data_IF_518456858810
#
_entry.id   IF_518456858810
#
_cell.length_a   1.000
_cell.length_b   1.000
_cell.length_c   1.000
_cell.angle_alpha   90.00
_cell.angle_beta   90.00
_cell.angle_gamma   90.00
#
_symmetry.space_group_name_H-M   'P 1'
#
loop_
_entity.id
_entity.type
_entity.pdbx_description
1 polymer ?
#
# COMPACT_ATOMS: atom_id res chain seq x y z
N UNK A 1 -88.40 10.10 32.67
CA UNK A 1 -87.25 9.47 31.68
C UNK A 1 -86.50 10.73 32.39
N UNK A 2 -85.20 10.13 32.86
CA UNK A 2 -84.12 9.44 32.63
C UNK A 2 -83.41 9.70 34.67
N UNK A 3 -83.03 8.39 34.95
CA UNK A 3 -82.27 7.76 36.39
C UNK A 3 -81.04 8.60 36.95
N UNK A 4 -81.24 9.04 37.78
CA UNK A 4 -79.56 9.31 38.87
C UNK A 4 -78.86 8.13 38.53
N UNK A 5 -77.20 8.33 38.74
CA UNK A 5 -76.97 8.58 39.95
C UNK A 5 -75.07 8.76 39.74
N UNK A 6 -74.64 8.35 41.12
CA UNK A 6 -72.97 7.90 41.61
C UNK A 6 -71.97 8.94 41.38
N UNK A 7 -71.18 9.53 41.83
CA UNK A 7 -70.01 9.71 42.17
C UNK A 7 -68.91 9.16 41.69
N UNK A 8 -67.72 9.79 41.84
CA UNK A 8 -66.59 8.30 41.63
C UNK A 8 -65.44 9.74 42.27
N UNK A 9 -64.33 8.79 43.23
CA UNK A 9 -62.85 9.33 43.64
C UNK A 9 -62.44 9.70 42.35
N UNK A 10 -61.02 11.12 42.68
CA UNK A 10 -60.05 11.12 41.89
C UNK A 10 -58.95 10.60 42.22
N UNK A 11 -58.45 9.76 42.30
CA UNK A 11 -57.25 9.00 42.59
C UNK A 11 -55.95 9.93 42.29
N UNK A 12 -55.14 10.80 43.04
CA UNK A 12 -53.33 10.93 42.10
C UNK A 12 -52.90 9.87 41.68
N UNK A 13 -52.00 9.81 40.32
CA UNK A 13 -51.15 9.10 39.24
C UNK A 13 -50.48 9.88 39.49
N UNK A 14 -49.25 9.85 40.02
CA UNK A 14 -47.81 10.04 39.64
C UNK A 14 -47.37 9.19 38.63
N UNK A 15 -47.49 9.74 37.58
CA UNK A 15 -46.10 8.94 36.62
C UNK A 15 -45.21 9.33 36.22
N UNK A 16 -44.15 8.57 37.12
CA UNK A 16 -42.61 9.04 36.77
C UNK A 16 -42.23 8.42 35.56
N UNK A 17 -41.48 9.21 34.50
CA UNK A 17 -41.19 9.25 33.61
C UNK A 17 -39.68 8.88 33.82
N UNK A 18 -39.16 7.31 33.17
CA UNK A 18 -38.32 7.06 33.21
C UNK A 18 -37.96 7.42 31.35
N UNK A 19 -37.02 8.34 31.53
CA UNK A 19 -36.85 9.37 29.58
C UNK A 19 -35.08 8.31 30.15
N UNK A 20 -35.60 7.22 29.42
CA UNK A 20 -33.64 5.87 28.94
C UNK A 20 -33.78 6.60 27.75
N UNK A 21 -32.57 7.54 28.23
CA UNK A 21 -31.73 8.46 27.46
C UNK A 21 -30.94 7.06 26.61
N UNK A 22 -31.42 7.02 25.37
CA UNK A 22 -30.68 6.41 24.29
C UNK A 22 -29.79 7.54 23.73
N UNK A 23 -28.45 7.78 24.08
CA UNK A 23 -27.48 8.24 23.53
C UNK A 23 -26.97 7.25 22.16
N UNK A 24 -27.04 8.03 20.91
CA UNK A 24 -26.36 7.16 20.08
C UNK A 24 -24.80 7.27 20.06
N UNK A 25 -24.69 6.08 20.05
CA UNK A 25 -23.33 5.83 20.48
C UNK A 25 -22.43 6.58 18.95
N UNK A 26 -21.27 6.98 19.53
CA UNK A 26 -20.28 8.11 18.63
C UNK A 26 -19.98 7.33 17.49
N UNK A 27 -20.45 6.95 16.15
CA UNK A 27 -20.28 6.88 14.83
C UNK A 27 -18.75 7.24 14.69
N UNK A 28 -17.83 6.62 14.39
CA UNK A 28 -16.62 6.64 14.07
C UNK A 28 -16.62 7.51 12.88
N UNK A 29 -16.18 9.00 12.43
CA UNK A 29 -16.50 9.33 11.34
C UNK A 29 -15.00 8.63 10.27
N UNK A 30 -16.05 7.92 9.08
CA UNK A 30 -15.13 7.58 8.37
C UNK A 30 -14.02 8.47 7.16
N UNK A 31 -13.11 8.58 7.25
CA UNK A 31 -12.59 9.64 6.38
C UNK A 31 -13.02 9.13 4.94
N UNK A 32 -13.08 9.93 4.49
CA UNK A 32 -13.47 9.87 2.65
C UNK A 32 -11.94 9.23 2.33
N UNK A 33 -10.99 9.55 2.11
CA UNK A 33 -10.31 8.49 1.63
C UNK A 33 -9.84 7.40 1.89
N UNK A 34 -10.26 6.91 2.75
CA UNK A 34 -10.53 5.37 2.90
C UNK A 34 -11.66 4.57 2.70
N UNK A 35 -12.62 5.28 2.26
CA UNK A 35 -13.88 4.98 1.73
C UNK A 35 -13.65 4.66 -0.23
N UNK A 36 -13.15 5.72 -0.57
CA UNK A 36 -12.98 5.72 -1.89
C UNK A 36 -11.74 4.36 -2.52
N UNK A 37 -11.66 3.98 -3.34
CA UNK A 37 -11.02 2.80 -3.91
C UNK A 37 -9.65 2.99 -3.82
N UNK A 38 -8.79 2.59 -3.52
CA UNK A 38 -7.13 2.77 -3.68
C UNK A 38 -6.81 3.11 -4.88
N UNK A 39 -6.16 3.99 -5.76
CA UNK A 39 -5.21 4.05 -7.20
C UNK A 39 -4.26 3.73 -6.82
N UNK A 40 -3.61 2.46 -7.40
CA UNK A 40 -2.34 2.39 -7.28
C UNK A 40 -1.63 2.68 -8.44
N UNK A 41 -0.45 2.69 -8.40
CA UNK A 41 0.14 2.94 -9.78
C UNK A 41 0.90 1.88 -10.29
N UNK A 42 0.63 1.56 -11.85
CA UNK A 42 1.13 0.53 -12.17
C UNK A 42 2.22 1.40 -13.19
N UNK A 43 3.56 0.76 -13.32
CA UNK A 43 4.23 1.04 -14.38
C UNK A 43 4.41 -0.35 -15.06
N UNK A 44 3.78 -0.16 -16.17
CA UNK A 44 4.13 -1.14 -17.76
C UNK A 44 5.37 -1.13 -18.54
N UNK A 45 6.50 0.04 -18.35
CA UNK A 45 7.34 0.01 -18.82
C UNK A 45 8.44 -1.34 -18.21
N UNK A 46 8.26 -1.71 -17.53
CA UNK A 46 9.05 -2.94 -16.92
C UNK A 46 7.93 -4.26 -16.59
N UNK A 47 8.03 -5.15 -17.02
CA UNK A 47 7.02 -6.37 -16.83
C UNK A 47 7.20 -6.54 -15.62
N UNK A 48 8.65 -7.00 -14.95
CA UNK A 48 8.39 -7.06 -13.47
C UNK A 48 8.09 -6.01 -12.31
N UNK A 49 8.14 -4.82 -13.14
CA UNK A 49 7.43 -3.58 -12.33
C UNK A 49 5.64 -3.54 -12.43
N UNK A 50 5.36 -4.25 -13.62
CA UNK A 50 3.96 -4.23 -13.92
C UNK A 50 3.33 -5.30 -12.76
N UNK A 51 3.69 -6.31 -13.19
CA UNK A 51 2.99 -7.83 -12.22
C UNK A 51 3.53 -7.84 -10.70
N UNK A 52 4.58 -6.69 -10.30
CA UNK A 52 4.06 -6.65 -8.81
C UNK A 52 3.39 -5.37 -8.71
N UNK A 53 3.19 -4.29 -9.34
CA UNK A 53 1.74 -3.35 -9.10
C UNK A 53 0.35 -3.98 -8.84
N UNK A 54 0.53 -4.59 -10.25
CA UNK A 54 -0.72 -5.39 -9.87
C UNK A 54 -1.23 -6.46 -9.31
N UNK A 55 0.09 -7.31 -8.45
CA UNK A 55 -0.04 -8.15 -7.24
C UNK A 55 -0.36 -7.52 -6.31
N UNK A 56 -0.35 -6.26 -5.45
CA UNK A 56 -0.50 -5.49 -4.36
C UNK A 56 -1.68 -4.81 -4.37
N UNK A 57 -2.05 -4.49 -5.88
CA UNK A 57 -3.96 -4.29 -6.37
C UNK A 57 -3.95 -5.55 -5.85
N UNK A 58 -4.19 -6.27 -6.37
CA UNK A 58 -5.26 -7.39 -6.84
C UNK A 58 -5.26 -7.90 -4.79
N UNK A 59 -4.10 -8.08 -4.25
CA UNK A 59 -4.23 -8.31 -3.27
C UNK A 59 -5.20 -7.51 -1.90
N UNK A 60 -4.77 -6.05 -2.56
CA UNK A 60 -5.89 -5.48 -1.74
C UNK A 60 -7.62 -5.68 -2.26
N UNK A 61 -7.76 -6.07 -3.57
CA UNK A 61 -9.05 -6.54 -3.79
C UNK A 61 -9.42 -7.84 -3.04
N UNK A 62 -8.58 -8.53 -2.66
CA UNK A 62 -9.08 -9.82 -1.83
C UNK A 62 -9.44 -9.88 -1.08
N UNK A 63 -8.58 -8.80 -0.17
CA UNK A 63 -9.24 -8.37 1.21
C UNK A 63 -10.03 -7.45 1.51
N UNK A 64 -11.16 -7.35 0.54
CA UNK A 64 -12.07 -6.39 -0.07
C UNK A 64 -11.40 -4.93 0.76
N UNK A 65 -10.77 -4.42 -0.05
CA UNK A 65 -10.31 -3.06 0.06
C UNK A 65 -10.15 -2.29 -1.39
N UNK A 66 -11.20 -2.29 -1.86
CA UNK A 66 -11.19 -1.64 -3.37
C UNK A 66 -9.87 -1.15 -3.48
N UNK A 67 -9.16 -1.42 -4.80
CA UNK A 67 -8.28 -0.88 -5.61
C UNK A 67 -7.93 -1.03 -7.12
N UNK A 68 -7.60 0.03 -7.54
CA UNK A 68 -8.35 0.14 -8.92
C UNK A 68 -6.70 0.82 -9.88
N UNK A 69 -6.19 0.55 -10.66
CA UNK A 69 -4.76 1.20 -11.36
C UNK A 69 -5.28 2.79 -11.64
N UNK A 70 -3.67 2.82 -11.91
CA UNK A 70 -3.55 4.53 -11.63
C UNK A 70 -2.06 4.17 -12.94
N UNK A 71 -2.97 4.63 -14.41
CA UNK A 71 -1.74 4.51 -14.93
C UNK A 71 -1.43 5.91 -15.30
N UNK A 72 0.29 6.61 -15.16
CA UNK A 72 0.78 7.71 -15.63
C UNK A 72 0.43 8.27 -17.02
N UNK A 73 0.51 9.78 -17.32
CA UNK A 73 0.51 9.87 -18.86
C UNK A 73 1.67 9.60 -19.62
N UNK A 74 1.73 8.59 -20.61
CA UNK A 74 3.01 8.22 -21.21
C UNK A 74 4.10 9.53 -21.08
N UNK A 75 3.75 11.14 -21.26
CA UNK A 75 4.35 11.93 -21.71
C UNK A 75 5.27 12.55 -20.44
N UNK A 76 4.69 11.66 -19.24
CA UNK A 76 5.42 11.62 -17.64
C UNK A 76 5.78 11.12 -16.92
N UNK A 77 6.93 9.88 -17.39
CA UNK A 77 7.00 8.28 -16.56
C UNK A 77 7.45 8.21 -15.31
N UNK A 78 8.26 8.83 -14.63
CA UNK A 78 9.21 8.52 -13.43
C UNK A 78 8.75 9.49 -12.06
N UNK A 79 8.90 10.75 -12.15
CA UNK A 79 8.65 11.79 -11.31
C UNK A 79 7.75 12.08 -11.22
N UNK A 80 6.53 11.56 -11.89
CA UNK A 80 4.80 11.82 -12.44
C UNK A 80 4.53 10.82 -10.73
N UNK A 81 5.00 9.77 -10.52
CA UNK A 81 4.71 8.43 -9.88
C UNK A 81 4.63 8.80 -8.39
N UNK A 82 5.71 9.30 -7.69
CA UNK A 82 5.55 10.01 -6.56
C UNK A 82 4.85 11.78 -6.63
N UNK A 83 4.76 12.30 -7.29
CA UNK A 83 3.91 13.44 -7.59
C UNK A 83 2.63 13.16 -7.22
N UNK A 84 2.07 12.21 -8.24
CA UNK A 84 0.20 11.66 -8.15
C UNK A 84 0.31 11.59 -6.61
N UNK A 85 1.46 11.08 -6.27
CA UNK A 85 0.88 10.60 -4.67
C UNK A 85 0.88 11.85 -3.69
N UNK A 86 1.89 13.08 -4.10
CA UNK A 86 1.88 13.85 -3.46
C UNK A 86 0.48 14.74 -3.65
N UNK A 87 0.22 14.85 -5.20
CA UNK A 87 -0.71 15.73 -5.36
C UNK A 87 -2.15 14.71 -4.99
N UNK A 88 -2.34 13.79 -4.83
CA UNK A 88 -3.40 13.00 -4.72
C UNK A 88 -4.06 12.43 -5.82
N UNK A 89 -3.73 12.33 -7.17
CA UNK A 89 -4.13 11.59 -8.15
C UNK A 89 -3.64 10.07 -8.19
N UNK A 90 -2.94 9.60 -7.49
CA UNK A 90 -2.63 8.42 -6.96
C UNK A 90 -2.28 8.47 -5.56
N UNK A 91 -2.80 6.51 -5.11
CA UNK A 91 -2.85 6.60 -3.86
C UNK A 91 -1.02 5.83 -3.00
N UNK A 92 -1.28 4.58 -3.75
CA UNK A 92 -0.19 3.84 -3.43
C UNK A 92 1.26 3.68 -4.74
N UNK A 93 2.22 3.56 -4.50
CA UNK A 93 3.20 3.29 -5.72
C UNK A 93 3.98 2.27 -5.20
N UNK A 94 4.28 0.65 -6.08
CA UNK A 94 4.95 -0.07 -5.71
C UNK A 94 6.05 0.14 -6.47
N UNK A 95 7.13 0.58 -6.14
CA UNK A 95 8.66 0.50 -6.55
C UNK A 95 9.93 -0.01 -6.19
N UNK A 96 10.93 -0.15 -6.29
CA UNK A 96 12.54 -0.16 -5.50
C UNK A 96 13.09 0.72 -5.12
N UNK A 97 13.53 0.56 -3.75
CA UNK A 97 14.31 1.01 -2.94
C UNK A 97 15.52 2.10 -3.34
N UNK A 98 16.31 1.87 -3.95
CA UNK A 98 17.06 2.35 -4.94
C UNK A 98 16.44 3.67 -5.86
N UNK A 99 15.48 3.13 -6.95
CA UNK A 99 15.24 4.14 -7.94
C UNK A 99 14.31 5.07 -7.12
N UNK A 100 13.46 4.43 -6.34
CA UNK A 100 12.90 5.86 -5.53
C UNK A 100 13.41 6.62 -4.82
N UNK A 101 14.44 6.21 -4.09
CA UNK A 101 15.41 6.93 -3.65
C UNK A 101 15.73 8.28 -4.15
N UNK A 102 16.71 7.63 -5.61
CA UNK A 102 16.89 8.59 -6.26
C UNK A 102 15.72 9.57 -7.05
N UNK A 103 14.64 9.57 -6.69
CA UNK A 103 13.45 10.22 -7.30
C UNK A 103 13.08 10.99 -6.45
N UNK A 104 13.32 11.26 -5.06
CA UNK A 104 12.85 11.74 -3.55
C UNK A 104 14.29 12.35 -4.00
N UNK A 105 15.58 11.83 -3.41
CA UNK A 105 16.75 13.04 -2.91
C UNK A 105 17.91 12.40 -3.73
N UNK A 106 17.95 12.86 -4.87
CA UNK A 106 19.28 12.59 -6.27
C UNK A 106 20.63 12.68 -5.56
N UNK A 107 21.05 13.64 -4.65
CA UNK A 107 22.27 13.99 -3.73
C UNK A 107 21.84 12.73 -3.03
N UNK A 108 21.62 12.20 -2.03
CA UNK A 108 21.56 10.98 -1.16
C UNK A 108 21.47 9.82 -1.84
N UNK A 109 20.82 9.77 -3.07
CA UNK A 109 21.11 8.05 -3.59
C UNK A 109 22.57 8.16 -4.24
N UNK A 110 22.65 9.40 -4.64
CA UNK A 110 24.40 9.24 -5.32
C UNK A 110 25.25 8.86 -4.62
N UNK A 111 24.72 9.96 -2.92
CA UNK A 111 26.37 9.47 -2.32
C UNK A 111 26.50 7.94 -1.49
N UNK A 112 25.07 7.73 -1.08
CA UNK A 112 25.04 5.90 -0.94
C UNK A 112 25.32 4.96 -1.91
N UNK A 113 25.05 6.04 -3.43
CA UNK A 113 25.73 4.86 -4.22
C UNK A 113 27.15 4.70 -4.44
N UNK A 114 27.72 6.00 -4.05
CA UNK A 114 29.37 5.71 -4.56
C UNK A 114 29.70 4.65 -3.12
N UNK A 115 29.36 5.23 -1.66
CA UNK A 115 29.78 4.50 -1.13
C UNK A 115 29.47 2.85 -0.84
N UNK A 116 28.65 2.96 -1.47
CA UNK A 116 28.11 1.27 -1.57
C UNK A 116 28.83 0.69 -3.16
N UNK A 117 29.01 1.04 -3.92
CA UNK A 117 29.88 0.63 -4.88
C UNK A 117 31.54 0.59 -4.74
N UNK A 118 31.49 1.39 -3.36
CA UNK A 118 33.24 1.31 -2.98
C UNK A 118 33.17 0.01 -2.06
N UNK A 119 31.99 -0.31 -1.42
CA UNK A 119 32.18 -1.45 -0.47
C UNK A 119 32.08 -3.27 -1.42
N UNK A 120 31.36 -2.33 -2.53
CA UNK A 120 31.16 -3.95 -3.31
C UNK A 120 32.88 -3.95 -3.79
N UNK A 121 33.59 -3.19 -4.58
CA UNK A 121 34.72 -3.40 -4.59
C UNK A 121 35.69 -3.93 -3.66
N UNK A 122 35.76 -3.50 -2.48
CA UNK A 122 36.18 -3.98 -1.41
C UNK A 122 35.77 -5.30 -0.80
N UNK A 123 35.18 -6.23 -1.13
CA UNK A 123 34.02 -7.05 -0.72
C UNK A 123 33.83 -7.00 0.34
N UNK A 124 33.15 -5.86 1.00
CA UNK A 124 33.09 -6.05 2.65
C UNK A 124 31.50 -5.76 2.28
N UNK A 125 30.55 -6.26 1.49
CA UNK A 125 29.15 -6.83 1.41
C UNK A 125 29.25 -7.90 2.17
N UNK A 126 28.38 -8.62 2.84
CA UNK A 126 27.37 -9.85 2.89
C UNK A 126 26.35 -9.75 2.07
N UNK A 127 26.00 -10.60 0.93
CA UNK A 127 24.66 -10.50 0.34
C UNK A 127 23.78 -10.81 1.62
N UNK A 128 24.28 -11.38 2.17
CA UNK A 128 23.30 -12.10 3.08
C UNK A 128 22.57 -11.13 4.89
N UNK A 129 23.17 -10.49 5.22
CA UNK A 129 22.90 -9.29 6.32
C UNK A 129 22.06 -8.68 6.31
N UNK A 130 21.39 -7.71 4.55
CA UNK A 130 20.70 -7.33 4.52
C UNK A 130 20.90 -5.69 4.89
N UNK A 131 22.43 -5.20 5.70
CA UNK A 131 22.70 -3.97 5.89
C UNK A 131 22.56 -2.76 5.01
N UNK A 132 22.94 -3.11 3.55
CA UNK A 132 22.69 -1.93 2.60
C UNK A 132 21.29 -1.91 1.82
N UNK A 133 20.88 -2.74 2.27
CA UNK A 133 19.18 -3.44 2.12
C UNK A 133 18.42 -1.88 3.15
N UNK A 134 18.79 -2.45 4.09
CA UNK A 134 18.11 -1.41 5.62
C UNK A 134 18.53 0.40 5.03
N UNK A 135 20.13 0.40 5.03
CA UNK A 135 20.43 1.74 4.48
C UNK A 135 19.76 2.45 4.05
N UNK A 136 19.48 1.59 2.60
CA UNK A 136 18.59 2.50 1.58
C UNK A 136 17.27 2.61 1.86
N UNK A 137 16.79 1.48 2.47
CA UNK A 137 15.16 1.96 3.03
C UNK A 137 15.43 2.99 3.70
N UNK A 138 16.25 3.28 4.77
CA UNK A 138 15.88 4.36 6.20
C UNK A 138 16.33 5.45 5.57
N UNK A 139 17.08 5.65 4.63
CA UNK A 139 17.89 7.00 3.40
C UNK A 139 16.15 7.18 2.54
N UNK A 140 15.75 5.92 2.30
CA UNK A 140 13.97 6.18 1.42
C UNK A 140 13.12 7.27 2.53
N UNK A 141 12.90 6.36 3.30
CA UNK A 141 11.65 6.45 4.22
C UNK A 141 12.47 8.05 4.56
N UNK A 142 13.59 8.77 5.14
CA UNK A 142 14.00 9.96 5.60
C UNK A 142 13.52 10.80 4.72
N UNK A 143 13.89 10.40 3.39
CA UNK A 143 13.35 11.19 2.31
C UNK A 143 11.74 11.59 1.81
N UNK A 144 11.29 10.70 2.79
CA UNK A 144 9.31 11.10 2.75
C UNK A 144 8.83 12.54 3.17
N UNK A 145 7.86 12.75 2.53
CA UNK A 145 7.09 14.06 2.58
C UNK A 145 6.30 13.33 3.69
N UNK A 146 5.74 14.38 4.96
CA UNK A 146 5.05 13.71 6.15
C UNK A 146 4.00 13.38 5.45
N UNK A 147 3.19 13.29 4.54
CA UNK A 147 2.15 13.20 4.28
C UNK A 147 1.60 11.15 3.66
N UNK A 148 3.45 10.99 3.21
CA UNK A 148 3.51 9.26 2.92
C UNK A 148 4.25 8.55 3.10
N UNK A 149 4.08 7.79 3.72
CA UNK A 149 4.77 6.46 4.25
C UNK A 149 4.73 5.15 3.45
N UNK A 150 5.67 4.50 4.18
CA UNK A 150 6.81 2.91 3.31
C UNK A 150 5.77 1.88 4.07
N UNK A 151 5.50 0.87 3.55
CA UNK A 151 5.63 -0.54 3.96
C UNK A 151 7.01 -0.97 4.69
N UNK A 152 7.56 -2.04 4.98
CA UNK A 152 8.42 -2.71 4.94
C UNK A 152 8.81 -2.94 3.48
N UNK A 153 10.31 -3.14 3.08
CA UNK A 153 11.17 -3.35 2.04
C UNK A 153 10.72 -4.86 1.62
N UNK A 154 10.65 -5.84 0.90
CA UNK A 154 10.56 -6.69 0.39
C UNK A 154 12.31 -7.30 0.30
N UNK A 155 11.81 -8.44 0.57
CA UNK A 155 13.27 -9.47 0.00
C UNK A 155 13.39 -9.30 -1.41
N UNK A 156 12.16 -9.49 -2.38
CA UNK A 156 12.35 -9.61 -3.58
C UNK A 156 13.00 -8.54 -4.27
N UNK A 157 13.50 -8.18 -5.79
CA UNK A 157 14.09 -7.27 -6.46
C UNK A 157 13.65 -7.46 -7.80
N UNK A 158 12.66 -6.33 -8.19
CA UNK A 158 11.66 -6.66 -9.58
C UNK A 158 12.20 -5.08 -10.18
N UNK A 159 13.42 -4.53 -9.90
CA UNK A 159 13.51 -3.74 -10.92
C UNK A 159 15.07 -3.80 -11.13
N UNK A 160 15.97 -3.36 -11.70
CA UNK A 160 17.28 -3.87 -12.85
C UNK A 160 18.04 -3.72 -11.44
N UNK A 161 18.87 -4.79 -11.26
CA UNK A 161 20.11 -4.12 -9.73
C UNK A 161 21.17 -3.59 -10.62
N UNK A 162 21.57 -3.68 -11.56
CA UNK A 162 22.59 -2.43 -12.34
C UNK A 162 22.34 -1.43 -13.16
N UNK A 163 20.66 -0.86 -12.16
CA UNK A 163 20.31 0.28 -12.68
C UNK A 163 21.39 1.17 -11.69
N UNK A 164 21.41 2.65 -12.72
CA UNK A 164 21.66 3.71 -11.56
C UNK A 164 20.82 4.13 -11.00
N UNK A 165 21.32 4.70 -9.72
CA UNK A 165 22.03 4.58 -8.59
C UNK A 165 22.59 3.11 -8.39
N UNK A 166 23.71 2.52 -8.06
CA UNK A 166 23.89 1.05 -8.23
C UNK A 166 23.81 1.50 -6.68
N UNK A 167 22.58 1.00 -6.10
CA UNK A 167 21.88 0.49 -4.85
C UNK A 167 21.07 -0.83 -4.72
N UNK A 168 20.63 -1.28 -3.46
CA UNK A 168 19.57 -2.01 -3.31
C UNK A 168 18.23 -1.84 -4.00
N UNK A 169 18.00 -2.80 -4.64
CA UNK A 169 16.53 -2.60 -5.39
C UNK A 169 15.70 -3.70 -4.88
N UNK A 170 15.27 -3.57 -3.87
CA UNK A 170 14.16 -4.12 -3.10
C UNK A 170 12.67 -3.57 -3.37
N UNK A 171 11.95 -4.14 -3.33
CA UNK A 171 10.30 -3.64 -3.29
C UNK A 171 9.41 -3.47 -2.64
N UNK A 172 8.85 -1.98 -2.58
CA UNK A 172 8.19 -1.54 -1.29
C UNK A 172 7.43 -0.52 -1.78
N UNK A 173 6.47 -0.79 -1.14
CA UNK A 173 5.27 -0.08 -1.54
C UNK A 173 5.62 1.40 -0.48
N UNK A 174 5.06 2.69 -1.16
CA UNK A 174 4.63 4.09 -0.35
C UNK A 174 3.25 4.35 -0.67
N UNK A 175 2.89 4.63 0.13
CA UNK A 175 1.51 5.18 0.22
C UNK A 175 0.73 6.39 0.88
N UNK A 176 -0.14 7.16 0.55
CA UNK A 176 -0.20 8.26 1.44
C UNK A 176 -1.36 7.74 2.58
N UNK A 177 -1.28 8.60 3.75
CA UNK A 177 -1.23 8.29 5.43
C UNK A 177 -2.79 7.75 5.02
N UNK A 178 -3.61 8.74 4.86
CA UNK A 178 -4.96 9.14 5.26
C UNK A 178 -5.66 7.49 4.65
N UNK A 179 -4.97 7.43 3.49
CA UNK A 179 -6.05 5.89 2.77
C UNK A 179 -5.91 4.92 2.97
N UNK A 180 -4.57 4.44 3.84
CA UNK A 180 -4.28 3.27 4.09
C UNK A 180 -4.51 3.02 6.18
N UNK A 181 -5.94 2.67 6.12
CA UNK A 181 -5.70 2.43 7.84
C UNK A 181 -4.82 0.60 8.30
N UNK A 182 -4.79 0.49 9.44
CA UNK A 182 -4.12 -0.82 9.99
C UNK A 182 -4.60 -1.64 9.00
N UNK A 183 -5.15 -2.59 8.54
CA UNK A 183 -5.77 -3.33 7.59
C UNK A 183 -5.23 -3.51 6.25
N UNK A 184 -5.25 -2.26 5.75
CA UNK A 184 -4.59 -1.79 4.31
C UNK A 184 -3.06 -2.23 4.38
N UNK A 185 -2.41 -2.04 5.61
CA UNK A 185 -0.80 -1.99 5.82
C UNK A 185 -0.91 -2.94 5.61
N UNK A 186 -1.94 -4.07 6.52
CA UNK A 186 -0.99 -5.77 7.04
C UNK A 186 -1.44 -6.24 5.52
N UNK A 187 -2.27 -6.14 5.04
CA UNK A 187 -2.36 -6.56 3.11
C UNK A 187 -1.24 -6.18 2.42
N UNK A 188 -0.83 -5.14 2.37
CA UNK A 188 0.53 -4.66 1.45
C UNK A 188 1.40 -5.68 2.54
N UNK A 189 2.03 -5.63 3.61
CA UNK A 189 2.82 -6.19 4.34
C UNK A 189 3.30 -7.68 4.45
N UNK A 190 1.80 -7.72 4.28
CA UNK A 190 1.67 -9.64 3.46
C UNK A 190 2.38 -10.16 2.10
N UNK A 191 2.03 -9.55 1.48
CA UNK A 191 2.52 -9.34 0.03
C UNK A 191 3.98 -9.36 0.11
N UNK A 192 4.72 -8.31 0.53
CA UNK A 192 6.03 -7.90 0.58
C UNK A 192 6.79 -8.91 1.83
N UNK A 193 6.24 -9.81 2.77
CA UNK A 193 6.91 -10.84 3.17
C UNK A 193 6.92 -12.04 2.41
N UNK A 194 5.79 -11.93 1.90
CA UNK A 194 5.91 -13.19 0.95
C UNK A 194 6.12 -13.56 -0.31
N UNK A 195 6.27 -12.51 -1.09
CA UNK A 195 7.27 -12.35 -2.55
C UNK A 195 8.73 -12.31 -2.50
N UNK A 196 9.32 -13.32 -3.35
CA UNK A 196 10.49 -13.13 -3.33
C UNK A 196 11.37 -13.01 -4.74
N UNK A 197 12.37 -12.40 -4.91
CA UNK A 197 13.07 -12.17 -6.62
C UNK A 197 12.85 -13.66 -7.68
N UNK A 198 13.05 -14.52 -6.97
CA UNK A 198 12.49 -15.90 -8.31
C UNK A 198 10.95 -15.80 -8.08
N UNK A 199 10.61 -15.58 -7.18
CA UNK A 199 8.73 -15.30 -7.83
C UNK A 199 8.30 -14.21 -8.53
N UNK A 200 8.97 -13.23 -8.64
CA UNK A 200 8.84 -12.10 -9.35
C UNK A 200 9.44 -12.30 -10.85
N UNK A 201 10.76 -13.18 -11.29
CA UNK A 201 10.84 -13.64 -12.12
C UNK A 201 9.85 -14.81 -12.76
N UNK A 202 9.60 -15.55 -12.02
CA UNK A 202 8.58 -16.61 -12.73
C UNK A 202 7.40 -15.82 -13.48
N UNK A 203 6.47 -14.76 -12.25
CA UNK A 203 5.43 -14.45 -12.55
C UNK A 203 5.76 -13.54 -14.07
N UNK A 204 6.91 -13.03 -13.98
CA UNK A 204 6.77 -11.82 -15.55
C UNK A 204 7.32 -12.91 -16.69
N UNK A 205 8.13 -14.11 -16.72
CA UNK A 205 8.21 -15.02 -17.55
C UNK A 205 6.83 -15.74 -17.88
N UNK A 206 5.98 -15.66 -16.79
CA UNK A 206 4.66 -16.66 -17.20
C UNK A 206 3.62 -15.65 -18.28
N UNK A 207 3.80 -14.40 -17.43
CA UNK A 207 2.93 -13.46 -18.19
C UNK A 207 3.51 -12.75 -19.55
N UNK A 208 4.97 -12.95 -19.91
CA UNK A 208 5.25 -12.87 -21.48
C UNK A 208 4.67 -14.40 -22.70
N UNK A 209 4.73 -15.09 -21.08
CA UNK A 209 4.19 -16.66 -22.27
C UNK A 209 2.43 -16.63 -22.48
N UNK A 210 1.84 -15.78 -21.72
CA UNK A 210 0.39 -16.09 -21.39
C UNK A 210 -0.02 -14.62 -21.92
N UNK A 211 0.63 -13.56 -21.61
CA UNK A 211 -0.08 -12.42 -22.70
C UNK A 211 -1.23 -12.17 -21.43
N UNK A 212 -1.22 -12.40 -20.14
CA UNK A 212 -2.55 -12.38 -19.05
C UNK A 212 -1.99 -12.19 -17.62
N UNK A 213 -1.46 -11.22 -17.49
CA UNK A 213 -1.44 -10.60 -16.10
C UNK A 213 -2.50 -11.04 -15.18
N UNK A 214 -3.78 -11.60 -15.95
CA UNK A 214 -5.04 -12.15 -14.58
C UNK A 214 -4.88 -13.48 -14.49
N UNK A 215 -4.94 -13.94 -15.72
CA UNK A 215 -4.42 -15.67 -15.51
C UNK A 215 -3.06 -16.20 -14.93
N UNK A 216 -2.18 -15.15 -14.83
CA UNK A 216 -1.14 -15.43 -14.06
C UNK A 216 -0.98 -15.38 -12.34
N UNK A 217 -1.51 -14.06 -12.50
CA UNK A 217 -1.08 -13.71 -11.05
C UNK A 217 -2.58 -14.52 -9.96
N UNK A 218 -3.77 -14.83 -10.60
CA UNK A 218 -4.64 -15.10 -10.14
C UNK A 218 -4.03 -17.06 -9.18
N UNK A 219 -3.91 -17.78 -10.08
CA UNK A 219 -2.81 -18.98 -8.96
C UNK A 219 -1.69 -18.72 -7.80
N UNK A 220 -1.42 -17.83 -8.23
CA UNK A 220 0.10 -17.03 -6.73
C UNK A 220 -0.88 -16.83 -6.11
N UNK A 221 -1.91 -15.77 -6.22
CA UNK A 221 -2.83 -15.31 -5.22
C UNK A 221 -3.28 -16.18 -4.70
N UNK A 222 -4.10 -17.12 -4.92
CA UNK A 222 -4.14 -18.59 -3.54
C UNK A 222 -3.22 -19.59 -3.69
N UNK A 223 -2.17 -19.81 -3.97
CA UNK A 223 -1.34 -20.44 -2.99
C UNK A 223 -0.60 -19.59 -2.09
N UNK A 224 -0.74 -18.81 -1.99
CA UNK A 224 0.04 -18.03 -0.57
C UNK A 224 -0.85 -17.65 0.42
N UNK A 225 -2.07 -17.73 -0.17
CA UNK A 225 -3.15 -17.01 0.86
C UNK A 225 -3.27 -15.42 0.50
N UNK A 226 -2.75 -15.14 -0.18
CA UNK A 226 -3.22 -13.52 -0.47
C UNK A 226 -4.72 -13.43 -1.82
N UNK A 227 -4.98 -14.49 -2.08
CA UNK A 227 -6.42 -14.97 -2.58
C UNK A 227 -7.60 -15.32 -1.98
N UNK A 228 -9.12 -15.06 -1.69
CA UNK A 228 -10.09 -15.50 -1.08
C UNK A 228 -10.25 -16.25 -1.78
#
# INVERSE_FOLDING_TARGET
>A
MLTRPAGLLVVLGVVGGLVAGCAPEPQREVNPAQANAVRVVIDDASPKQWIVGELYMRALNNYGRDAVPYLPSEDAPSTARLEALVSGKADVVVGCTGQLLEELNPVEASRLSEEYSQAIAEGKIDPNDGTWRDKTYEALVNSLPGSLAATDPSNAVACDPESSPKLPQNVVPIYRKPVLNRKGRLIMNRVTGTISTKDVDQLAQEVERTSSVSETLGPYLRSHDLGR
#
